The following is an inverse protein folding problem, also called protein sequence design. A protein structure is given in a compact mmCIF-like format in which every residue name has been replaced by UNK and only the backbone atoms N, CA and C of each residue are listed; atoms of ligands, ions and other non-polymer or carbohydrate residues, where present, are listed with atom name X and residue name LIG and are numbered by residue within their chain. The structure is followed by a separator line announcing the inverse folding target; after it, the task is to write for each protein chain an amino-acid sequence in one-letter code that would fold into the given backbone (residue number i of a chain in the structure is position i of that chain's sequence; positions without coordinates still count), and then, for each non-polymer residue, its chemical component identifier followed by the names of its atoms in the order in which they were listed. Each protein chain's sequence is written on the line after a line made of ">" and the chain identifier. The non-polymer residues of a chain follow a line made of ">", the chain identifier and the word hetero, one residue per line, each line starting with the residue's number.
data_IF_802092243183
#
_entry.id   IF_802092243183
#
_cell.length_a   1.000
_cell.length_b   1.000
_cell.length_c   1.000
_cell.angle_alpha   90.00
_cell.angle_beta   90.00
_cell.angle_gamma   90.00
#
_symmetry.space_group_name_H-M   'P 1'
#
loop_
_entity.id
_entity.type
_entity.pdbx_description
1 polymer ?
#
# COMPACT_ATOMS: atom_id res chain seq x y z
N UNK A 1 4.77 -11.04 5.79
CA UNK A 1 3.55 -11.56 5.68
C UNK A 1 3.65 -10.56 4.65
N UNK A 2 2.06 -10.63 3.84
CA UNK A 2 1.35 -9.34 2.57
C UNK A 2 0.62 -8.43 3.54
N UNK A 3 0.41 -7.23 3.04
CA UNK A 3 -1.00 -6.36 3.85
C UNK A 3 -1.90 -6.97 3.78
N UNK A 4 -2.85 -7.72 2.42
CA UNK A 4 -4.17 -8.47 2.71
C UNK A 4 -4.16 -9.52 4.20
N UNK A 5 -3.40 -10.48 4.55
CA UNK A 5 -3.48 -11.18 5.60
C UNK A 5 -3.45 -9.73 7.33
N UNK A 6 -2.50 -9.16 7.15
CA UNK A 6 -2.91 -8.40 8.04
C UNK A 6 -4.32 -7.21 8.19
N UNK A 7 -4.67 -7.37 7.31
CA UNK A 7 -6.14 -6.87 7.13
C UNK A 7 -7.40 -7.60 7.73
N UNK A 8 -6.99 -8.82 7.16
CA UNK A 8 -8.14 -10.15 7.91
C UNK A 8 -7.61 -10.52 9.25
N UNK A 9 -6.24 -10.10 10.38
CA UNK A 9 -6.45 -10.08 11.36
C UNK A 9 -6.53 -9.36 11.98
N UNK A 10 -6.88 -7.63 11.19
CA UNK A 10 -7.15 -6.40 12.35
C UNK A 10 -9.13 -6.81 12.07
N UNK A 11 -9.66 -7.41 10.89
CA UNK A 11 -11.14 -7.54 10.72
C UNK A 11 -11.68 -8.58 11.39
N UNK A 12 -10.92 -9.45 12.13
CA UNK A 12 -11.46 -10.88 12.99
C UNK A 12 -11.13 -10.00 14.26
N UNK A 13 -10.03 -9.70 14.32
CA UNK A 13 -10.17 -8.92 15.64
C UNK A 13 -11.24 -7.44 16.21
N UNK A 14 -11.44 -7.11 15.09
CA UNK A 14 -12.74 -6.25 14.95
C UNK A 14 -14.11 -6.73 15.63
N UNK A 15 -14.30 -7.73 14.54
CA UNK A 15 -15.41 -8.72 14.58
C UNK A 15 -15.36 -9.79 15.86
N UNK A 16 -14.46 -9.87 16.53
CA UNK A 16 -14.21 -10.61 17.54
C UNK A 16 -15.17 -10.15 18.84
N UNK A 17 -13.82 -8.59 19.13
CA UNK A 17 -14.26 -7.65 20.05
C UNK A 17 -15.78 -6.90 20.23
N UNK A 18 -16.45 -7.12 18.60
CA UNK A 18 -17.76 -6.56 18.65
C UNK A 18 -18.67 -7.23 18.98
N UNK A 19 -18.61 -9.08 19.13
CA UNK A 19 -19.68 -10.14 19.24
C UNK A 19 -19.24 -10.11 20.50
N UNK A 20 -18.39 -9.98 21.11
CA UNK A 20 -18.01 -9.87 22.35
C UNK A 20 -18.43 -8.32 23.52
N UNK A 21 -18.74 -7.92 22.75
CA UNK A 21 -19.19 -6.49 23.37
C UNK A 21 -18.14 -5.73 24.13
N UNK A 22 -16.54 -5.86 23.43
CA UNK A 22 -15.72 -5.54 24.21
C UNK A 22 -15.05 -4.30 23.70
N UNK A 23 -15.43 -3.64 22.68
CA UNK A 23 -15.04 -3.02 21.35
C UNK A 23 -14.71 -1.32 22.03
N UNK A 24 -15.66 -1.06 23.35
CA UNK A 24 -15.91 0.67 23.80
C UNK A 24 -14.30 0.41 24.48
N UNK A 25 -14.08 -0.78 25.63
CA UNK A 25 -13.09 -0.88 26.36
C UNK A 25 -12.02 -1.01 25.53
N UNK A 26 -12.12 -2.16 24.81
CA UNK A 26 -10.93 -2.22 23.83
C UNK A 26 -10.06 -0.64 23.59
N UNK A 27 -11.47 0.67 22.76
CA UNK A 27 -11.08 1.62 22.33
C UNK A 27 -10.44 2.68 23.83
N UNK A 28 -10.66 2.28 24.72
CA UNK A 28 -10.09 2.90 26.10
C UNK A 28 -8.97 2.52 26.43
N UNK A 29 -8.36 1.16 26.39
CA UNK A 29 -7.26 0.40 26.45
C UNK A 29 -6.20 1.30 25.67
N UNK A 30 -6.37 1.23 24.31
CA UNK A 30 -5.92 1.58 23.12
C UNK A 30 -5.33 3.46 23.61
N UNK A 31 -6.47 4.26 24.26
CA UNK A 31 -6.15 5.31 24.79
C UNK A 31 -4.98 5.45 25.35
N UNK A 32 -5.32 5.01 26.70
CA UNK A 32 -4.15 4.55 27.84
C UNK A 32 -3.06 4.57 27.54
N UNK A 33 -2.38 3.34 26.92
CA UNK A 33 -1.59 2.74 26.04
C UNK A 33 -0.86 4.07 25.29
N UNK A 34 -1.64 4.92 24.08
CA UNK A 34 -0.69 5.51 23.80
C UNK A 34 -0.40 6.88 24.37
N UNK A 35 -1.66 7.40 25.31
CA UNK A 35 -0.96 8.50 26.57
C UNK A 35 -0.09 8.20 27.14
N UNK A 36 0.45 6.68 27.54
CA UNK A 36 2.08 6.29 28.02
C UNK A 36 2.84 5.78 27.42
N UNK A 37 2.75 5.97 26.29
CA UNK A 37 3.59 5.79 24.98
C UNK A 37 4.27 7.22 24.67
N UNK A 38 3.17 8.31 24.50
CA UNK A 38 3.91 9.64 24.44
C UNK A 38 4.24 10.01 25.67
N UNK A 39 4.46 9.35 26.86
CA UNK A 39 5.56 9.46 27.80
C UNK A 39 6.53 8.46 27.93
N UNK A 40 6.75 7.80 26.87
CA UNK A 40 7.77 6.66 26.76
C UNK A 40 8.25 5.41 27.30
N UNK A 41 6.49 5.47 28.00
CA UNK A 41 6.43 3.62 28.63
C UNK A 41 5.87 3.28 27.66
N UNK A 42 5.31 1.90 27.00
CA UNK A 42 5.53 0.71 26.38
C UNK A 42 4.64 0.19 27.16
N UNK A 43 3.46 0.06 27.45
CA UNK A 43 2.51 -1.12 27.80
C UNK A 43 1.35 -2.17 26.96
N UNK A 44 1.52 -2.27 25.93
CA UNK A 44 0.61 -2.61 24.72
C UNK A 44 0.74 -4.05 25.48
N UNK A 45 2.07 -4.96 25.39
CA UNK A 45 2.37 -6.36 25.44
C UNK A 45 1.57 -6.95 27.01
N UNK A 46 1.57 -6.03 27.97
CA UNK A 46 1.08 -6.37 28.94
C UNK A 46 -1.09 -6.01 28.95
N UNK A 47 -1.29 -4.95 28.32
CA UNK A 47 -2.55 -4.35 28.21
C UNK A 47 -3.45 -5.94 27.42
N UNK A 48 -2.77 -5.76 25.92
CA UNK A 48 -3.13 -6.39 25.01
C UNK A 48 -2.59 -8.36 25.02
N UNK A 49 -2.24 -8.37 26.11
CA UNK A 49 -1.48 -10.08 26.37
C UNK A 49 -2.42 -11.12 25.59
N UNK A 50 -4.03 -10.43 26.06
CA UNK A 50 -5.02 -11.88 25.65
C UNK A 50 -4.84 -12.34 23.92
N UNK A 51 -5.09 -10.62 24.01
CA UNK A 51 -5.47 -10.83 22.13
C UNK A 51 -3.26 -11.29 21.19
N UNK A 52 -2.71 -11.27 22.10
CA UNK A 52 -0.91 -11.59 21.53
C UNK A 52 -1.12 -13.28 21.93
N UNK A 53 -1.41 -13.56 22.60
CA UNK A 53 -1.83 -14.58 22.95
C UNK A 53 -2.83 -15.34 22.43
N UNK A 54 -3.66 -15.27 21.48
CA UNK A 54 -3.87 -15.84 19.87
C UNK A 54 -3.33 -16.40 19.21
N UNK A 55 -2.21 -15.19 18.89
CA UNK A 55 -1.31 -15.59 18.14
C UNK A 55 0.02 -16.31 18.53
N UNK A 56 -0.08 -16.99 19.60
CA UNK A 56 1.02 -17.83 20.27
C UNK A 56 1.84 -16.51 21.43
N UNK A 57 1.66 -15.26 21.40
CA UNK A 57 2.14 -14.81 22.94
C UNK A 57 3.72 -14.58 22.67
N UNK A 58 4.31 -15.32 21.71
CA UNK A 58 5.75 -15.13 21.36
C UNK A 58 6.48 -14.35 19.90
N UNK A 59 5.33 -14.10 19.51
CA UNK A 59 5.87 -12.94 18.53
C UNK A 59 6.16 -11.71 18.87
N UNK A 60 7.45 -11.86 17.82
CA UNK A 60 8.44 -10.46 18.18
C UNK A 60 8.03 -9.57 17.17
N UNK A 61 7.87 -10.07 16.22
CA UNK A 61 7.86 -9.01 14.89
C UNK A 61 7.08 -9.92 13.57
N UNK A 62 6.78 -8.78 13.10
CA UNK A 62 5.78 -9.09 11.47
C UNK A 62 6.41 -8.06 10.46
N UNK A 63 6.92 -8.99 9.81
CA UNK A 63 7.45 -8.08 8.36
C UNK A 63 6.31 -8.10 7.65
N UNK A 64 6.39 -7.39 6.87
CA UNK A 64 5.58 -7.20 5.94
C UNK A 64 5.97 -6.25 4.41
N UNK A 65 5.55 -7.05 3.45
CA UNK A 65 6.29 -6.29 2.34
C UNK A 65 5.07 -7.01 0.85
N UNK A 66 6.31 -6.35 -0.27
CA UNK A 66 5.07 -6.99 -1.15
C UNK A 66 4.02 -6.04 -2.16
N UNK A 67 3.47 -5.12 -1.08
CA UNK A 67 2.53 -4.16 -1.47
C UNK A 67 2.48 -3.03 -0.19
N UNK A 68 1.72 -2.23 -0.41
CA UNK A 68 2.02 -0.81 0.80
C UNK A 68 0.87 -1.42 1.59
N UNK A 69 0.82 -0.96 2.72
CA UNK A 69 0.20 -1.61 4.15
C UNK A 69 -0.42 -0.33 4.50
N UNK A 70 -1.81 -0.40 4.34
CA UNK A 70 -2.49 0.27 4.57
C UNK A 70 -2.54 0.89 6.14
N UNK A 71 -2.53 2.32 6.36
CA UNK A 71 -1.64 2.96 7.52
C UNK A 71 -2.74 2.76 8.76
N UNK A 72 -4.06 2.41 8.21
CA UNK A 72 -5.00 2.01 9.37
C UNK A 72 -4.98 0.54 10.01
N UNK A 73 -4.53 -0.12 9.48
CA UNK A 73 -4.04 -1.25 9.48
C UNK A 73 -3.00 -1.40 9.97
N UNK A 74 -1.85 -0.75 10.06
CA UNK A 74 -0.43 -0.39 10.98
C UNK A 74 -1.04 0.09 11.75
N UNK A 75 -1.74 1.34 12.46
CA UNK A 75 -2.00 1.79 13.21
C UNK A 75 -2.81 1.07 14.23
N UNK A 76 -3.66 0.80 13.95
CA UNK A 76 -4.71 -0.56 14.77
C UNK A 76 -3.38 -1.65 15.45
N UNK A 77 -2.82 -2.65 14.81
CA UNK A 77 -1.98 -3.69 15.05
C UNK A 77 -0.90 -3.29 15.94
N UNK A 78 -0.31 -2.37 15.02
CA UNK A 78 0.63 -1.68 16.17
C UNK A 78 0.11 -1.08 17.52
N UNK A 79 -1.29 -0.42 17.89
CA UNK A 79 -1.80 -0.01 19.10
C UNK A 79 -2.03 -1.08 19.61
N UNK A 80 -2.43 -2.50 19.06
CA UNK A 80 -2.35 -3.68 19.98
C UNK A 80 -0.93 -4.60 20.45
N UNK A 81 0.10 -3.98 20.27
CA UNK A 81 1.49 -4.38 20.19
C UNK A 81 1.77 -4.94 19.27
N UNK A 82 1.56 -5.35 18.27
CA UNK A 82 2.52 -5.79 17.33
C UNK A 82 3.65 -4.93 16.84
N UNK A 83 4.46 -5.47 16.63
CA UNK A 83 5.67 -4.85 15.73
C UNK A 83 5.78 -5.30 14.32
N UNK A 84 5.33 -4.31 13.61
CA UNK A 84 5.23 -4.32 12.38
C UNK A 84 6.17 -4.06 11.59
N UNK A 85 6.87 -4.45 10.36
CA UNK A 85 8.37 -3.78 9.94
C UNK A 85 7.68 -3.66 8.42
N UNK A 86 7.31 -2.81 8.07
CA UNK A 86 7.12 -2.89 6.36
C UNK A 86 8.71 -2.90 5.47
N UNK A 87 8.89 -3.44 5.03
CA UNK A 87 9.73 -3.43 3.69
C UNK A 87 9.29 -3.20 2.17
N UNK A 88 10.41 -2.51 1.57
CA UNK A 88 10.02 -2.55 -0.26
C UNK A 88 11.66 -2.93 -0.59
N UNK A 89 11.26 -4.04 -2.01
CA UNK A 89 11.96 -4.41 -2.72
C UNK A 89 11.34 -5.91 -3.73
N UNK A 90 12.12 -6.07 -4.58
CA UNK A 90 11.36 -6.83 -5.69
C UNK A 90 12.49 -7.80 -5.44
N UNK A 91 12.04 -9.25 -6.27
CA UNK A 91 12.47 -10.32 -6.06
C UNK A 91 13.93 -10.40 -7.05
N UNK A 92 14.21 -9.08 -7.96
CA UNK A 92 15.12 -8.91 -8.61
C UNK A 92 16.56 -8.15 -7.66
N UNK A 93 16.04 -8.39 -6.33
CA UNK A 93 16.79 -7.35 -4.82
C UNK A 93 17.10 -8.37 -3.36
N UNK A 94 16.44 -9.70 -3.90
CA UNK A 94 16.52 -10.93 -2.55
C UNK A 94 16.11 -10.21 -1.33
N UNK A 95 14.89 -10.12 -1.37
CA UNK A 95 14.02 -9.34 -1.51
C UNK A 95 13.91 -7.78 -0.94
N UNK A 96 14.67 -7.59 0.14
CA UNK A 96 14.41 -6.16 0.75
C UNK A 96 15.63 -5.07 0.54
N UNK A 97 15.08 -3.87 -0.06
CA UNK A 97 15.63 -3.14 0.16
C UNK A 97 16.04 -1.50 1.15
N UNK A 98 14.48 -1.51 1.59
CA UNK A 98 14.57 -0.55 2.50
C UNK A 98 13.69 -1.09 3.57
N UNK A 99 13.79 -0.93 4.88
CA UNK A 99 12.95 -1.25 6.03
C UNK A 99 12.33 -0.09 6.57
N UNK A 100 11.26 -0.23 7.33
CA UNK A 100 10.30 0.95 7.93
C UNK A 100 10.50 0.32 9.49
N UNK A 101 11.60 0.51 10.71
CA UNK A 101 11.43 -0.10 11.77
C UNK A 101 10.84 0.69 12.88
N UNK A 102 10.76 -0.01 13.92
CA UNK A 102 10.34 0.63 15.40
C UNK A 102 10.45 1.91 16.04
N UNK A 103 11.50 2.19 15.79
CA UNK A 103 11.91 3.44 15.69
C UNK A 103 11.56 4.69 15.18
N UNK A 104 11.44 4.62 13.86
CA UNK A 104 11.10 5.08 12.83
C UNK A 104 9.64 6.26 13.32
N UNK A 105 9.26 7.51 14.14
CA UNK A 105 8.44 7.85 14.30
C UNK A 105 7.35 7.97 12.73
N UNK A 106 7.75 8.29 11.68
CA UNK A 106 6.97 8.47 10.07
C UNK A 106 6.27 6.95 10.46
N UNK A 107 5.02 6.91 10.44
CA UNK A 107 4.07 6.22 10.04
C UNK A 107 3.68 6.07 8.29
N UNK A 108 4.34 6.63 7.64
CA UNK A 108 4.27 7.21 6.00
C UNK A 108 5.40 6.63 5.43
N UNK A 109 5.67 5.56 3.88
CA UNK A 109 6.56 5.49 3.18
C UNK A 109 7.02 3.91 3.66
N UNK A 110 8.00 3.29 3.41
CA UNK A 110 8.75 2.13 3.22
C UNK A 110 9.97 1.82 3.87
N UNK A 111 10.21 2.91 4.43
CA UNK A 111 11.76 3.15 5.57
C UNK A 111 12.89 3.33 4.97
N UNK A 112 14.12 3.55 5.77
CA UNK A 112 15.13 3.51 4.83
C UNK A 112 15.68 2.69 4.23
N UNK A 113 16.74 2.83 3.01
CA UNK A 113 17.95 1.80 2.53
C UNK A 113 18.32 0.78 3.91
N UNK A 114 18.63 -0.41 3.72
CA UNK A 114 19.31 -1.06 4.25
C UNK A 114 20.54 -0.73 4.28
N UNK A 115 21.46 -1.29 5.33
CA UNK A 115 23.13 -0.98 4.95
C UNK A 115 23.85 -1.50 4.14
N UNK A 116 24.47 -1.17 3.35
CA UNK A 116 25.25 -1.16 1.78
C UNK A 116 24.23 -1.28 0.72
N UNK A 117 23.16 -0.52 0.98
CA UNK A 117 22.08 0.00 -0.01
C UNK A 117 22.24 1.29 -0.20
N UNK A 118 22.68 1.55 -1.26
CA UNK A 118 22.70 2.90 -2.13
C UNK A 118 21.41 3.36 -2.99
N UNK A 119 20.73 4.00 -2.38
CA UNK A 119 19.20 4.59 -3.21
C UNK A 119 19.06 6.00 -3.90
N UNK A 120 18.52 6.22 -4.90
CA UNK A 120 18.33 7.75 -5.40
C UNK A 120 17.19 7.37 -6.18
N UNK A 121 16.55 8.55 -6.66
CA UNK A 121 15.28 9.16 -7.58
C UNK A 121 15.97 9.49 -8.90
N UNK A 122 15.94 8.61 -9.92
CA UNK A 122 16.18 9.38 -11.00
C UNK A 122 15.35 10.01 -11.87
N UNK A 123 16.04 11.01 -12.28
CA UNK A 123 15.20 12.36 -12.78
C UNK A 123 13.94 12.65 -12.22
N UNK A 124 13.99 12.83 -10.87
CA UNK A 124 12.72 13.27 -10.24
C UNK A 124 12.06 14.91 -10.57
N UNK A 125 11.16 14.87 -10.32
CA UNK A 125 10.05 16.14 -11.34
C UNK A 125 9.97 17.08 -10.16
N UNK A 126 9.49 18.20 -10.07
CA UNK A 126 8.98 19.16 -9.18
C UNK A 126 9.00 19.00 -7.42
N UNK A 127 8.62 17.40 -7.86
CA UNK A 127 7.44 17.12 -6.56
C UNK A 127 8.81 16.25 -5.84
N UNK A 128 9.96 15.58 -6.61
CA UNK A 128 10.79 14.87 -6.19
C UNK A 128 10.59 13.33 -6.16
N UNK A 129 9.19 13.17 -7.39
CA UNK A 129 8.77 12.18 -7.81
C UNK A 129 9.62 11.35 -9.01
N UNK A 130 10.76 10.29 -9.07
CA UNK A 130 11.12 9.99 -10.36
C UNK A 130 11.33 8.22 -9.93
N UNK A 131 11.82 7.46 -11.05
CA UNK A 131 12.63 6.39 -11.02
C UNK A 131 13.39 5.88 -9.63
N UNK A 132 12.78 4.83 -8.67
CA UNK A 132 13.83 4.03 -8.11
C UNK A 132 14.83 3.59 -8.60
N UNK A 133 15.96 3.91 -8.66
CA UNK A 133 17.21 3.12 -8.42
C UNK A 133 18.27 2.76 -7.55
N UNK A 134 18.59 2.09 -7.35
CA UNK A 134 19.54 1.20 -6.69
C UNK A 134 20.28 0.35 -7.02
N UNK A 135 21.71 0.55 -6.03
CA UNK A 135 22.72 -0.47 -6.21
C UNK A 135 23.06 -0.92 -4.69
N UNK A 136 23.17 -2.18 -4.88
CA UNK A 136 23.15 -3.00 -3.70
C UNK A 136 23.78 -4.32 -3.68
N UNK A 137 24.58 -5.41 -2.88
CA UNK A 137 24.93 -6.63 -3.33
C UNK A 137 24.01 -7.48 -3.36
N UNK A 138 23.04 -7.39 -2.94
CA UNK A 138 21.77 -8.11 -3.10
C UNK A 138 21.10 -8.05 -4.41
N UNK A 139 21.60 -7.49 -5.61
CA UNK A 139 20.25 -7.00 -6.79
C UNK A 139 20.73 -8.07 -7.47
N UNK A 140 20.28 -8.76 -8.23
CA UNK A 140 20.39 -10.26 -9.09
C UNK A 140 21.80 -9.48 -10.40
N UNK A 141 22.09 -10.73 -10.67
CA UNK A 141 22.97 -10.89 -11.93
C UNK A 141 22.29 -10.45 -13.15
N UNK A 142 21.24 -10.96 -13.30
CA UNK A 142 20.19 -10.74 -14.42
C UNK A 142 19.20 -11.68 -14.75
N UNK A 143 18.48 -11.86 -16.00
CA UNK A 143 17.31 -12.51 -15.89
C UNK A 143 17.73 -13.77 -16.99
N UNK A 144 17.77 -14.84 -16.41
CA UNK A 144 17.86 -16.29 -17.10
C UNK A 144 17.53 -15.83 -18.60
N UNK A 145 18.95 -16.32 -19.31
CA UNK A 145 18.53 -16.16 -20.58
C UNK A 145 17.96 -15.01 -21.51
N UNK A 146 17.85 -14.14 -20.84
CA UNK A 146 16.85 -12.14 -21.30
C UNK A 146 18.50 -11.36 -20.91
N UNK A 147 19.09 -11.83 -21.86
CA UNK A 147 20.06 -10.59 -22.04
C UNK A 147 19.70 -8.96 -22.01
N UNK A 148 18.49 -9.18 -22.64
CA UNK A 148 17.94 -7.97 -23.63
C UNK A 148 17.25 -7.37 -22.47
N UNK A 149 16.27 -8.31 -21.63
CA UNK A 149 15.81 -7.53 -20.44
C UNK A 149 16.69 -6.93 -19.68
N UNK A 150 17.50 -7.81 -19.34
CA UNK A 150 18.33 -7.35 -18.20
C UNK A 150 19.43 -6.34 -18.39
N UNK A 151 20.18 -6.09 -19.89
CA UNK A 151 20.52 -4.61 -19.95
C UNK A 151 19.46 -3.16 -19.86
N UNK A 152 18.35 -3.72 -20.06
CA UNK A 152 17.10 -2.76 -19.77
C UNK A 152 17.02 -1.87 -18.41
N UNK A 153 17.82 -2.77 -17.58
CA UNK A 153 17.04 -2.60 -16.08
C UNK A 153 18.46 -2.36 -15.17
N UNK A 154 19.71 -3.30 -15.80
CA UNK A 154 20.82 -3.00 -15.51
C UNK A 154 21.66 -2.29 -16.26
N UNK A 155 21.85 -1.04 -15.55
CA UNK A 155 22.55 0.14 -16.48
C UNK A 155 23.84 0.35 -15.66
N UNK A 156 25.09 0.53 -15.68
CA UNK A 156 26.22 1.57 -15.18
C UNK A 156 26.00 1.22 -13.84
N UNK A 157 26.01 -0.27 -13.19
CA UNK A 157 26.20 -0.47 -11.75
C UNK A 157 24.90 -0.48 -11.46
N UNK A 158 23.89 0.47 -11.91
CA UNK A 158 22.12 0.57 -11.24
C UNK A 158 21.21 0.06 -11.81
N UNK A 159 20.21 -0.62 -10.69
CA UNK A 159 19.30 -1.10 -11.00
C UNK A 159 17.66 -0.61 -11.27
N UNK A 160 17.14 -0.08 -12.07
CA UNK A 160 16.34 0.64 -12.41
C UNK A 160 15.24 -0.60 -11.98
N UNK A 161 14.07 0.27 -11.04
CA UNK A 161 13.16 -1.06 -10.25
C UNK A 161 12.04 -1.04 -11.27
N UNK A 162 11.86 0.09 -11.96
CA UNK A 162 10.50 0.28 -12.43
C UNK A 162 9.81 0.76 -11.80
N UNK A 163 9.64 1.61 -10.53
CA UNK A 163 9.26 1.71 -9.39
C UNK A 163 9.31 2.85 -9.29
N UNK A 164 8.24 4.33 -9.38
CA UNK A 164 8.82 5.76 -8.82
C UNK A 164 8.42 6.15 -7.62
N UNK A 165 8.98 6.77 -7.38
CA UNK A 165 9.21 6.89 -5.49
C UNK A 165 9.42 8.11 -5.64
N UNK A 166 10.00 8.68 -3.93
CA UNK A 166 10.50 10.13 -3.35
C UNK A 166 11.15 9.74 -1.95
N UNK A 167 12.03 10.68 -2.10
CA UNK A 167 12.75 10.29 -0.35
C UNK A 167 11.67 11.63 0.43
N UNK A 168 11.06 12.16 1.45
CA UNK A 168 10.90 12.34 1.99
C UNK A 168 11.83 12.84 3.13
N UNK A 169 11.72 14.24 3.75
CA UNK A 169 12.46 15.08 4.30
C UNK A 169 13.51 14.29 5.64
N UNK A 170 12.44 13.33 5.95
CA UNK A 170 12.24 12.62 7.21
C UNK A 170 13.45 11.22 6.79
N UNK A 171 13.90 11.27 5.68
CA UNK A 171 14.44 10.05 4.79
C UNK A 171 14.00 8.87 4.24
N UNK A 172 12.63 8.53 4.84
CA UNK A 172 12.37 7.37 4.15
C UNK A 172 11.94 7.58 2.89
N UNK A 173 12.16 6.75 2.66
CA UNK A 173 11.33 6.08 0.65
C UNK A 173 9.71 6.11 0.89
N UNK A 174 9.17 6.55 -0.22
CA UNK A 174 7.57 7.01 -0.08
C UNK A 174 7.59 5.88 -1.88
N UNK A 175 6.69 4.95 -2.16
CA UNK A 175 6.71 4.32 -3.66
C UNK A 175 5.30 4.84 -3.84
N UNK A 176 5.59 5.87 -4.65
CA UNK A 176 4.07 6.46 -5.33
C UNK A 176 3.16 5.67 -6.73
N UNK A 177 3.87 4.57 -7.50
CA UNK A 177 3.40 3.85 -8.56
C UNK A 177 4.74 2.74 -9.24
N UNK A 178 3.96 2.67 -10.33
CA UNK A 178 4.61 2.20 -11.12
C UNK A 178 4.58 2.64 -12.39
N UNK A 179 5.62 2.88 -12.79
CA UNK A 179 6.53 3.51 -14.26
C UNK A 179 5.49 3.14 -15.21
N UNK A 180 5.23 1.65 -15.39
CA UNK A 180 4.43 1.53 -16.72
C UNK A 180 2.69 1.36 -16.74
N UNK A 181 2.37 1.89 -15.27
CA UNK A 181 0.97 2.15 -14.52
C UNK A 181 0.76 3.47 -15.22
N UNK A 182 1.65 4.73 -15.12
CA UNK A 182 1.14 5.80 -15.19
C UNK A 182 0.68 6.51 -16.27
N UNK A 183 -0.55 7.16 -15.62
CA UNK A 183 -1.33 7.78 -16.64
C UNK A 183 -1.34 9.22 -17.21
N UNK A 184 -0.85 9.71 -18.19
CA UNK A 184 -0.32 10.72 -18.58
C UNK A 184 -1.21 11.82 -18.96
N UNK A 185 -2.01 12.73 -18.04
CA UNK A 185 -2.57 13.51 -18.21
C UNK A 185 -2.95 14.20 -19.40
N UNK A 186 -4.26 15.08 -19.96
CA UNK A 186 -3.71 15.83 -21.15
C UNK A 186 -2.93 17.13 -21.18
N UNK A 187 -2.59 17.85 -20.00
CA UNK A 187 -1.47 18.81 -19.22
C UNK A 187 -0.82 18.08 -19.12
N UNK A 188 -0.07 16.90 -19.55
CA UNK A 188 1.31 16.45 -19.00
C UNK A 188 1.73 15.89 -17.88
N UNK A 189 0.70 16.36 -16.99
CA UNK A 189 0.78 15.80 -15.06
C UNK A 189 1.10 14.23 -15.07
N UNK A 190 1.19 13.69 -14.53
CA UNK A 190 1.35 11.79 -14.25
C UNK A 190 0.20 11.69 -13.29
N UNK A 191 -0.10 10.99 -13.21
CA UNK A 191 -1.56 10.57 -12.39
C UNK A 191 -1.48 9.12 -11.87
N UNK A 192 -0.78 8.73 -10.99
CA UNK A 192 -0.44 7.31 -10.50
C UNK A 192 -1.82 6.76 -9.98
N UNK A 193 -2.44 5.53 -10.82
CA UNK A 193 -3.39 4.32 -10.42
C UNK A 193 -3.50 3.77 -9.04
N UNK A 194 -2.34 3.59 -8.71
CA UNK A 194 -2.23 3.55 -6.97
C UNK A 194 -2.60 4.05 -6.18
N UNK A 195 -2.51 5.17 -6.38
CA UNK A 195 -3.07 6.22 -5.19
C UNK A 195 -4.39 6.29 -5.53
N UNK A 196 -5.12 6.19 -6.51
CA UNK A 196 -6.52 6.73 -6.65
C UNK A 196 -7.08 4.80 -6.39
N UNK A 197 -6.61 3.89 -6.35
CA UNK A 197 -7.07 2.54 -5.97
C UNK A 197 -6.91 2.49 -4.71
N UNK A 198 -5.70 2.77 -3.65
CA UNK A 198 -5.63 2.80 -2.31
C UNK A 198 -6.58 3.89 -2.01
N UNK A 199 -7.17 5.13 -2.26
CA UNK A 199 -8.61 5.88 -1.83
C UNK A 199 -9.47 5.13 -1.93
N UNK A 200 -10.21 4.70 -2.93
CA UNK A 200 -11.04 3.89 -3.71
C UNK A 200 -11.56 2.38 -2.40
N UNK A 201 -10.48 1.86 -1.98
CA UNK A 201 -10.01 0.30 -1.54
C UNK A 201 -10.13 0.72 0.14
N UNK A 202 -10.02 2.26 0.23
CA UNK A 202 -10.66 2.43 1.80
C UNK A 202 -11.98 2.57 2.29
N UNK A 203 -13.04 1.82 1.47
CA UNK A 203 -14.31 1.95 1.85
C UNK A 203 -14.78 -0.13 1.84
N UNK A 204 -15.26 -0.16 3.08
CA UNK A 204 -15.97 -1.31 3.01
C UNK A 204 -16.69 -2.15 2.25
N UNK A 205 -16.97 -1.36 0.80
CA UNK A 205 -18.03 -1.77 0.26
C UNK A 205 -16.92 -2.34 -0.95
N UNK A 206 -15.63 -1.98 -1.09
CA UNK A 206 -14.68 -2.31 -2.17
C UNK A 206 -14.06 -3.56 -1.23
N UNK A 207 -14.11 -4.60 -2.18
CA UNK A 207 -13.13 -5.63 -2.28
C UNK A 207 -11.97 -5.33 -2.72
N UNK A 208 -11.68 -4.53 -3.84
CA UNK A 208 -10.37 -4.56 -5.40
C UNK A 208 -10.82 -3.37 -6.28
N UNK A 209 -9.95 -2.75 -6.49
CA UNK A 209 -10.48 -1.65 -7.61
C UNK A 209 -8.60 -1.48 -8.41
N UNK A 210 -9.24 -1.69 -9.50
CA UNK A 210 -8.50 -0.94 -11.10
C UNK A 210 -8.33 0.11 -11.03
N UNK A 211 -7.62 1.24 -11.44
CA UNK A 211 -7.37 2.62 -12.11
C UNK A 211 -6.98 2.48 -13.42
N UNK A 212 -7.98 3.10 -14.50
CA UNK A 212 -7.13 2.96 -15.57
C UNK A 212 -7.43 3.97 -16.29
N UNK A 213 -6.58 4.61 -17.57
CA UNK A 213 -7.11 5.63 -18.75
C UNK A 213 -7.35 5.48 -19.90
N UNK A 214 -8.37 5.97 -20.11
CA UNK A 214 -8.94 5.68 -21.39
C UNK A 214 -9.30 6.70 -22.13
N UNK A 215 -8.62 6.35 -23.37
CA UNK A 215 -8.86 7.72 -24.51
C UNK A 215 -10.43 8.24 -24.39
N UNK A 216 -10.74 9.45 -24.88
CA UNK A 216 -11.96 10.05 -25.02
C UNK A 216 -11.65 11.44 -26.12
N UNK A 217 -12.17 11.25 -27.18
CA UNK A 217 -11.41 12.46 -27.94
C UNK A 217 -9.48 12.60 -27.99
N UNK A 218 -9.48 13.88 -27.75
CA UNK A 218 -8.34 14.32 -27.48
C UNK A 218 -8.02 14.38 -26.21
N UNK A 219 -8.50 13.95 -25.28
CA UNK A 219 -8.06 13.80 -23.52
C UNK A 219 -7.91 12.38 -23.14
N UNK A 220 -7.90 12.39 -21.79
CA UNK A 220 -7.65 11.15 -21.19
C UNK A 220 -8.81 10.97 -19.79
N UNK A 221 -9.59 10.25 -19.96
CA UNK A 221 -10.49 9.92 -18.98
C UNK A 221 -10.32 8.72 -18.09
N UNK A 222 -10.27 8.87 -16.59
CA UNK A 222 -9.82 8.17 -15.37
C UNK A 222 -11.39 7.37 -15.30
N UNK A 223 -11.02 6.03 -15.22
CA UNK A 223 -11.57 4.88 -15.05
C UNK A 223 -11.59 4.14 -13.82
N UNK A 224 -12.32 3.90 -13.07
CA UNK A 224 -12.45 2.93 -11.89
C UNK A 224 -12.87 1.55 -12.05
N UNK A 225 -12.59 0.72 -12.20
CA UNK A 225 -13.31 -0.49 -12.06
C UNK A 225 -13.19 -1.24 -10.72
N UNK A 226 -14.11 -1.58 -10.13
CA UNK A 226 -14.16 -1.75 -8.76
C UNK A 226 -14.68 -3.15 -8.68
N UNK A 227 -14.60 -4.20 -7.77
CA UNK A 227 -14.99 -5.47 -7.18
C UNK A 227 -15.60 -4.87 -5.74
N UNK A 228 -16.99 -5.13 -5.77
CA UNK A 228 -17.50 -4.95 -4.37
C UNK A 228 -16.96 -6.42 -2.86
N UNK A 229 -17.63 -5.82 -2.28
CA UNK A 229 -17.73 -6.80 -1.08
C UNK A 229 -18.66 -7.75 -1.30
N UNK A 230 -18.77 -8.92 -1.39
CA UNK A 230 -19.69 -10.28 -1.53
C UNK A 230 -21.27 -9.46 -0.80
N UNK A 231 -20.79 -9.41 0.21
CA UNK A 231 -21.88 -8.70 1.42
C UNK A 231 -22.79 -7.70 0.83
N UNK A 232 -22.17 -6.90 -0.49
CA UNK A 232 -23.10 -5.61 -1.08
C UNK A 232 -23.15 -5.79 -2.52
N UNK A 233 -22.88 -7.13 -3.51
CA UNK A 233 -23.22 -7.21 -4.54
C UNK A 233 -24.31 -7.17 -4.87
N UNK A 234 -25.44 -7.80 -3.79
CA UNK A 234 -27.05 -7.68 -3.99
C UNK A 234 -27.42 -6.86 -3.44
N UNK A 235 -27.29 -5.36 -3.46
CA UNK A 235 -27.79 -4.77 -2.31
C UNK A 235 -28.46 -3.32 -3.61
N UNK A 236 -29.67 -2.89 -3.29
CA UNK A 236 -30.03 -1.81 -4.27
C UNK A 236 -29.74 -0.34 -4.12
N UNK A 237 -28.71 -0.49 -3.11
CA UNK A 237 -28.62 1.21 -2.82
C UNK A 237 -26.90 1.39 -3.45
N UNK A 238 -26.11 0.00 -3.68
CA UNK A 238 -24.31 0.17 -3.81
C UNK A 238 -24.23 1.21 -4.55
N UNK A 239 -24.89 1.04 -5.82
CA UNK A 239 -24.34 2.04 -7.07
C UNK A 239 -24.45 3.59 -6.60
N UNK A 240 -25.26 3.66 -5.60
CA UNK A 240 -25.56 5.38 -5.11
C UNK A 240 -24.30 5.80 -3.78
N UNK A 241 -24.59 4.41 -3.13
CA UNK A 241 -23.15 4.60 -2.30
C UNK A 241 -21.57 4.64 -2.98
N UNK A 242 -21.34 4.33 -3.86
CA UNK A 242 -20.45 4.00 -4.61
C UNK A 242 -19.93 5.75 -5.54
N UNK A 243 -21.56 6.00 -6.25
CA UNK A 243 -21.21 7.23 -6.56
C UNK A 243 -20.78 8.51 -5.73
N UNK A 244 -21.29 8.33 -4.34
CA UNK A 244 -20.77 9.72 -3.16
C UNK A 244 -19.72 9.29 -2.61
N UNK A 245 -19.38 7.95 -3.21
CA UNK A 245 -17.95 7.41 -2.61
C UNK A 245 -16.67 7.94 -3.53
N UNK A 246 -17.39 8.02 -4.83
CA UNK A 246 -16.49 8.78 -5.89
C UNK A 246 -16.03 10.16 -5.53
N UNK A 247 -17.75 10.71 -5.48
CA UNK A 247 -17.45 11.98 -5.35
C UNK A 247 -16.72 12.89 -4.16
N UNK A 248 -16.79 12.15 -2.77
CA UNK A 248 -16.01 12.32 -1.66
C UNK A 248 -14.74 12.27 -2.07
N UNK A 249 -14.05 11.13 -2.44
CA UNK A 249 -12.60 11.04 -2.96
C UNK A 249 -12.28 12.28 -4.02
N UNK A 250 -13.26 12.73 -5.27
CA UNK A 250 -12.84 13.16 -6.19
C UNK A 250 -13.12 14.93 -5.56
N UNK A 251 -13.72 15.35 -4.61
CA UNK A 251 -13.86 16.66 -3.69
C UNK A 251 -12.02 16.79 -3.24
N UNK A 252 -11.57 15.89 -2.72
CA UNK A 252 -10.06 16.02 -2.43
C UNK A 252 -8.96 16.24 -3.66
N UNK A 253 -8.97 15.75 -4.38
CA UNK A 253 -8.22 15.73 -5.67
C UNK A 253 -8.15 16.90 -6.56
N UNK A 254 -6.96 17.08 -7.13
CA UNK A 254 -6.84 17.97 -8.26
C UNK A 254 -7.63 17.69 -9.37
N UNK A 255 -8.56 18.67 -10.30
CA UNK A 255 -8.97 18.28 -11.58
C UNK A 255 -8.80 17.24 -11.98
N UNK A 256 -7.40 17.52 -12.76
CA UNK A 256 -7.03 16.38 -13.73
C UNK A 256 -6.76 14.86 -13.32
N UNK A 257 -6.92 14.76 -11.32
CA UNK A 257 -6.71 13.27 -10.98
C UNK A 257 -7.77 12.68 -10.95
N UNK A 258 -9.00 13.55 -11.23
CA UNK A 258 -10.54 13.55 -10.46
C UNK A 258 -11.06 12.02 -11.39
N UNK A 259 -11.44 10.90 -10.66
CA UNK A 259 -12.02 9.77 -11.31
C UNK A 259 -13.28 10.32 -12.42
N UNK A 260 -13.30 10.10 -13.62
CA UNK A 260 -14.70 10.47 -14.47
C UNK A 260 -15.57 9.85 -14.97
N UNK A 261 -15.28 8.19 -14.32
CA UNK A 261 -16.46 7.18 -14.24
C UNK A 261 -15.98 5.84 -13.67
N UNK A 262 -16.65 5.13 -13.28
CA UNK A 262 -16.77 4.21 -12.55
C UNK A 262 -17.63 2.62 -12.94
N UNK A 263 -16.59 1.49 -13.02
CA UNK A 263 -17.60 0.51 -13.57
C UNK A 263 -17.86 -0.40 -12.62
N UNK A 264 -18.74 -1.29 -12.16
CA UNK A 264 -18.72 -2.58 -10.89
C UNK A 264 -18.86 -3.39 -11.54
N UNK A 265 -17.88 -4.39 -11.46
CA UNK A 265 -17.25 -5.66 -12.02
C UNK A 265 -17.60 -6.95 -11.43
N UNK A 266 -18.27 -7.91 -11.44
CA UNK A 266 -18.90 -9.09 -10.67
C UNK A 266 -17.71 -9.69 -10.36
N UNK A 267 -16.59 -10.18 -10.97
CA UNK A 267 -15.55 -11.16 -10.68
C UNK A 267 -14.76 -10.47 -10.38
N UNK A 268 -13.97 -10.88 -9.56
CA UNK A 268 -11.97 -10.72 -9.67
C UNK A 268 -11.87 -10.57 -10.42
N UNK A 269 -10.46 -9.72 -9.78
CA UNK A 269 -9.06 -9.61 -11.21
C UNK A 269 -8.69 -10.65 -11.09
N UNK A 270 -7.64 -10.73 -12.01
CA UNK A 270 -7.15 -11.96 -12.33
C UNK A 270 -5.51 -11.95 -11.68
N UNK A 271 -5.30 -12.33 -10.64
CA UNK A 271 -3.93 -12.38 -9.53
C UNK A 271 -2.79 -13.14 -9.76
N UNK A 272 -1.72 -12.35 -9.67
CA UNK A 272 -0.17 -13.72 -9.95
C UNK A 272 -0.20 -14.35 -8.77
N UNK A 273 0.56 -15.26 -8.49
CA UNK A 273 0.69 -15.76 -6.83
C UNK A 273 1.42 -15.29 -5.96
N UNK A 274 1.22 -14.22 -6.09
CA UNK A 274 1.66 -13.57 -5.12
C UNK A 274 0.43 -12.74 -4.70
N UNK A 275 -0.94 -12.70 -5.29
CA UNK A 275 -1.98 -11.90 -4.86
C UNK A 275 -2.25 -10.48 -5.39
N UNK A 276 -0.95 -10.39 -6.15
CA UNK A 276 -1.28 -8.76 -7.30
C UNK A 276 -1.97 -9.16 -8.31
N UNK A 277 -3.19 -8.03 -8.70
CA UNK A 277 -3.89 -7.84 -10.05
C UNK A 277 -2.98 -7.80 -10.89
N UNK A 278 -3.10 -8.92 -11.86
CA UNK A 278 -2.51 -8.08 -13.25
C UNK A 278 -3.33 -7.41 -14.03
N UNK A 279 -2.60 -6.32 -14.49
CA UNK A 279 -3.60 -4.68 -15.12
C UNK A 279 -3.13 -5.45 -16.70
N UNK A 280 -4.77 -5.49 -17.46
CA UNK A 280 -4.45 -5.58 -18.42
C UNK A 280 -4.69 -7.05 -19.28
N UNK A 281 -5.39 -7.62 -18.57
CA UNK A 281 -6.72 -8.95 -18.68
C UNK A 281 -7.61 -8.96 -19.21
N UNK A 282 -8.26 -8.75 -20.14
CA UNK A 282 -9.75 -8.61 -20.44
C UNK A 282 -10.55 -9.33 -19.62
#
# INVERSE_FOLDING_TARGET
>A
MVPRLLEYIMNNIKLTTRKTHKEKMLGRMVGISNAMRAAHIDIRKMLFRSVLAEFGGKMRMIACGGAELDSRVFNYLDDLGFNIYQGYGLTETAPILTIRGMFVKSKAGVGRPLRDVRLKIDKPNEMGEGEIVVKAPQVMIGYYHDKKATNEVLRNGWFYTGDLGRIRKDGNLEVVGRKKNVIVASNGKNIYPEELETLINYSDLVRESVVSGMKKGSGIQIVATIVLEDKYKNCSTVDSEIEKLIEEINANLPEYKRINKYVIRQDEFRKTTTMKIKRGSK
#
